data_IF_829101735901
#
_entry.id   IF_829101735901
#
_cell.length_a   1.000
_cell.length_b   1.000
_cell.length_c   1.000
_cell.angle_alpha   90.00
_cell.angle_beta   90.00
_cell.angle_gamma   90.00
#
_symmetry.space_group_name_H-M   'P 1'
#
loop_
_entity.id
_entity.type
_entity.pdbx_description
1 polymer ?
#
# COMPACT_ATOMS: atom_id res chain seq x y z
N UNK A 1 -0.97 10.37 -12.91
CA UNK A 1 -0.93 11.67 -11.96
C UNK A 1 -1.87 13.02 -11.60
N UNK A 2 -1.81 13.40 -12.44
CA UNK A 2 -3.00 14.19 -12.55
C UNK A 2 -4.83 14.50 -12.15
N UNK A 3 -4.83 12.88 -12.40
CA UNK A 3 -6.04 12.19 -11.18
C UNK A 3 -6.03 12.48 -9.83
N UNK A 4 -4.58 12.19 -9.14
CA UNK A 4 -4.32 11.91 -7.87
C UNK A 4 -4.23 13.52 -7.53
N UNK A 5 -3.70 14.10 -8.30
CA UNK A 5 -2.75 15.83 -7.26
C UNK A 5 -3.99 15.99 -6.68
N UNK A 6 -5.58 16.36 -6.85
CA UNK A 6 -6.51 16.79 -6.00
C UNK A 6 -6.67 15.80 -4.56
N UNK A 7 -6.64 15.03 -4.71
CA UNK A 7 -7.07 13.28 -3.88
C UNK A 7 -5.69 13.21 -2.49
N UNK A 8 -4.93 13.51 -3.42
CA UNK A 8 -3.25 13.12 -2.38
C UNK A 8 -2.86 14.39 -1.77
N UNK A 9 -2.06 14.39 -0.87
CA UNK A 9 -0.97 15.41 -0.41
C UNK A 9 0.19 15.06 -1.33
N UNK A 10 0.35 16.88 -1.56
CA UNK A 10 1.87 16.54 -2.43
C UNK A 10 3.48 16.71 -1.33
N UNK A 11 3.66 15.03 -1.21
CA UNK A 11 4.32 14.74 0.24
C UNK A 11 6.00 14.98 -0.31
N UNK A 12 6.10 16.17 0.98
CA UNK A 12 7.80 16.41 0.67
C UNK A 12 8.70 15.51 0.32
N UNK A 13 9.87 15.94 -0.50
CA UNK A 13 11.20 15.05 -1.11
C UNK A 13 12.14 15.65 0.09
N UNK A 14 12.96 15.39 0.84
CA UNK A 14 13.45 16.80 1.63
C UNK A 14 14.95 15.75 1.67
N UNK A 15 15.80 16.69 1.09
CA UNK A 15 17.48 15.78 1.60
C UNK A 15 17.64 15.67 3.41
N UNK A 16 18.08 14.74 3.70
CA UNK A 16 18.93 14.13 4.86
C UNK A 16 20.20 14.45 5.03
N UNK A 17 20.24 15.56 5.90
CA UNK A 17 22.21 15.74 5.65
C UNK A 17 22.92 15.48 6.74
N UNK A 18 22.30 14.41 7.54
CA UNK A 18 22.83 13.99 8.54
C UNK A 18 22.74 12.47 8.42
N UNK A 19 22.04 11.91 7.87
CA UNK A 19 21.91 10.80 6.98
C UNK A 19 23.40 10.62 5.81
N UNK A 20 22.83 11.36 4.95
CA UNK A 20 23.86 12.36 4.08
C UNK A 20 25.57 11.69 4.37
N UNK A 21 25.68 12.41 6.04
CA UNK A 21 27.25 12.16 6.07
C UNK A 21 27.20 10.69 6.80
N UNK A 22 27.08 10.05 7.40
CA UNK A 22 26.78 9.12 8.02
C UNK A 22 26.63 7.80 6.40
N UNK A 23 25.86 8.14 5.75
CA UNK A 23 26.10 7.30 4.44
C UNK A 23 27.29 7.13 3.61
N UNK A 24 27.74 8.49 3.19
CA UNK A 24 28.40 8.99 2.46
C UNK A 24 28.17 9.25 0.90
N UNK A 25 26.98 9.39 0.44
CA UNK A 25 25.84 9.73 -0.46
C UNK A 25 24.80 10.98 -0.13
N UNK A 26 24.39 11.42 -1.03
CA UNK A 26 23.74 12.63 -1.10
C UNK A 26 22.11 11.93 -0.67
N UNK A 27 21.11 11.48 -0.01
CA UNK A 27 20.02 10.90 0.73
C UNK A 27 18.92 12.07 0.62
N UNK A 28 17.77 11.28 0.07
CA UNK A 28 16.50 12.01 -0.24
C UNK A 28 15.78 10.96 0.86
N UNK A 29 14.73 11.96 1.66
CA UNK A 29 13.46 11.13 1.67
C UNK A 29 12.24 11.51 0.98
N UNK A 30 11.32 10.45 0.49
CA UNK A 30 9.68 10.91 0.28
C UNK A 30 9.23 10.28 1.51
N UNK A 31 8.57 11.66 2.12
CA UNK A 31 7.57 11.82 3.52
C UNK A 31 6.12 11.40 3.17
N UNK A 32 6.09 9.51 2.75
CA UNK A 32 4.83 9.14 2.68
C UNK A 32 3.87 9.01 4.03
N UNK A 33 4.85 9.21 4.88
CA UNK A 33 4.64 9.22 6.30
C UNK A 33 2.82 10.37 6.68
N UNK A 34 3.42 11.78 6.15
CA UNK A 34 2.95 12.68 5.64
C UNK A 34 1.29 12.64 5.16
N UNK A 35 1.81 11.84 4.38
CA UNK A 35 0.12 11.41 3.45
C UNK A 35 -1.35 11.56 3.82
N UNK A 36 -2.47 11.37 3.87
CA UNK A 36 -4.01 11.16 4.25
C UNK A 36 -3.55 9.29 5.15
N UNK A 37 -3.93 9.32 6.06
CA UNK A 37 -3.80 8.05 6.68
C UNK A 37 -2.63 7.66 7.19
N UNK A 38 -1.51 8.58 7.03
CA UNK A 38 0.23 8.47 7.28
C UNK A 38 0.58 7.53 6.38
N UNK A 39 0.32 7.02 5.34
CA UNK A 39 1.02 6.34 4.49
C UNK A 39 0.65 6.69 2.88
N UNK A 40 1.37 5.87 2.10
CA UNK A 40 1.10 5.81 0.71
C UNK A 40 -0.13 5.28 -0.14
N UNK A 41 -0.91 4.48 0.47
CA UNK A 41 -2.13 3.06 0.32
C UNK A 41 -3.42 4.33 -0.09
N UNK A 42 -3.18 5.12 0.26
CA UNK A 42 -4.60 6.12 -0.36
C UNK A 42 -4.06 6.36 -1.78
N UNK A 43 -3.18 6.34 -2.36
CA UNK A 43 -3.04 6.48 -3.96
C UNK A 43 -3.75 5.26 -4.59
N UNK A 44 -3.29 4.31 -4.11
CA UNK A 44 -3.40 3.33 -5.19
C UNK A 44 -5.34 3.06 -4.88
N UNK A 45 -5.43 3.22 -3.65
CA UNK A 45 -6.68 3.38 -3.03
C UNK A 45 -7.83 3.69 -4.12
N UNK A 46 -7.25 5.13 -4.43
CA UNK A 46 -7.90 6.14 -5.26
C UNK A 46 -8.23 5.84 -6.71
N UNK A 47 -6.70 5.34 -7.00
CA UNK A 47 -7.02 4.14 -8.44
C UNK A 47 -8.08 3.78 -8.47
N UNK A 48 -7.78 2.68 -7.83
CA UNK A 48 -8.55 1.18 -8.05
C UNK A 48 -9.48 1.51 -7.90
N UNK A 49 -10.45 2.51 -7.30
CA UNK A 49 -11.43 3.41 -6.65
C UNK A 49 -12.51 4.07 -7.95
N UNK A 50 -11.47 4.48 -8.59
CA UNK A 50 -11.78 5.43 -9.76
C UNK A 50 -12.26 4.41 -11.41
N UNK A 51 -12.10 3.22 -10.81
CA UNK A 51 -11.84 1.97 -11.90
C UNK A 51 -13.53 1.30 -12.03
N UNK A 52 -14.10 1.96 -10.88
CA UNK A 52 -15.28 1.00 -10.33
C UNK A 52 -16.13 1.31 -11.84
N UNK A 53 -17.16 0.72 -11.93
CA UNK A 53 -18.36 0.70 -13.05
C UNK A 53 -19.25 1.74 -11.73
N UNK A 54 -20.07 1.95 -12.09
CA UNK A 54 -21.50 2.81 -11.68
C UNK A 54 -22.22 1.67 -10.58
N UNK A 55 -22.30 -0.06 -11.31
CA UNK A 55 -22.79 -0.82 -11.02
C UNK A 55 -21.81 -1.40 -9.10
N UNK A 56 -20.69 -1.42 -9.83
CA UNK A 56 -19.28 -1.91 -8.77
C UNK A 56 -19.73 -0.89 -7.41
N UNK A 57 -19.64 0.46 -7.93
CA UNK A 57 -19.89 1.50 -6.70
C UNK A 57 -21.28 1.03 -6.15
N UNK A 58 -22.18 0.97 -6.36
CA UNK A 58 -23.27 0.78 -5.68
C UNK A 58 -23.38 -0.50 -4.98
N UNK A 59 -22.93 -1.78 -5.67
CA UNK A 59 -22.39 -2.99 -4.64
C UNK A 59 -21.55 -2.67 -3.42
N UNK A 60 -20.11 -1.90 -3.87
CA UNK A 60 -19.65 -0.85 -3.07
C UNK A 60 -18.47 -1.88 -3.00
N UNK A 61 -17.45 -1.60 -1.76
CA UNK A 61 -16.08 -2.09 -1.78
C UNK A 61 -16.01 -3.03 -1.07
N UNK A 62 -14.98 -4.00 -0.76
CA UNK A 62 -14.33 -4.83 0.48
C UNK A 62 -13.18 -4.58 0.14
N UNK A 63 -12.12 -4.92 1.37
CA UNK A 63 -10.87 -5.26 1.63
C UNK A 63 -10.58 -6.25 2.95
N UNK A 64 -9.53 -6.66 3.15
CA UNK A 64 -9.09 -7.28 4.09
C UNK A 64 -7.79 -6.86 4.73
N UNK A 65 -7.57 -6.14 5.39
CA UNK A 65 -6.52 -5.23 5.96
C UNK A 65 -6.76 -5.27 7.51
N UNK A 66 -6.19 -4.82 8.48
CA UNK A 66 -5.90 -4.35 9.74
C UNK A 66 -4.98 -3.39 9.91
N UNK A 67 -4.53 -2.64 9.19
CA UNK A 67 -2.99 -1.93 8.59
C UNK A 67 -3.69 -0.34 7.85
N UNK A 68 -2.35 0.40 7.56
CA UNK A 68 -2.78 1.06 6.34
C UNK A 68 -3.66 0.90 5.47
N UNK A 69 -3.82 -0.14 4.69
CA UNK A 69 -4.40 -0.35 3.66
C UNK A 69 -6.20 -0.09 3.85
N UNK A 70 -6.55 -0.69 4.66
CA UNK A 70 -7.68 -0.80 5.52
C UNK A 70 -8.20 0.72 6.21
N UNK A 71 -6.76 1.82 5.85
CA UNK A 71 -7.43 2.86 6.44
C UNK A 71 -7.75 3.64 5.30
N UNK A 72 -6.96 3.26 4.26
CA UNK A 72 -6.62 4.74 2.98
C UNK A 72 -7.97 4.12 2.18
N UNK A 73 -8.26 2.61 2.12
CA UNK A 73 -9.48 2.32 1.58
C UNK A 73 -10.77 2.48 2.47
N UNK A 74 -10.88 2.40 3.65
CA UNK A 74 -12.12 3.56 4.28
C UNK A 74 -12.11 5.12 4.09
N UNK A 75 -10.44 5.73 4.35
CA UNK A 75 -10.99 6.81 4.26
C UNK A 75 -11.77 7.53 2.66
N UNK A 76 -10.60 6.80 1.52
CA UNK A 76 -10.72 7.11 0.16
C UNK A 76 -12.38 6.55 -0.38
N UNK A 77 -13.05 5.47 0.40
CA UNK A 77 -14.50 5.38 0.01
C UNK A 77 -15.28 6.42 0.58
N UNK A 78 -15.38 6.66 1.76
CA UNK A 78 -16.21 7.99 2.31
C UNK A 78 -15.98 9.43 1.24
N UNK A 79 -14.49 9.60 1.60
CA UNK A 79 -14.49 11.13 -0.01
C UNK A 79 -15.15 10.32 -0.86
N UNK A 80 -15.21 9.05 -1.75
CA UNK A 80 -15.78 8.80 -3.07
C UNK A 80 -17.55 8.52 -2.71
N UNK A 81 -17.84 8.54 -1.53
CA UNK A 81 -19.14 8.38 -1.48
C UNK A 81 -19.44 6.74 -1.68
N UNK A 82 -18.44 6.08 -1.31
CA UNK A 82 -19.02 4.48 -1.59
C UNK A 82 -19.07 3.86 -0.21
N UNK A 83 -19.67 2.78 0.04
CA UNK A 83 -19.60 1.95 0.87
C UNK A 83 -18.54 0.72 0.91
N UNK A 84 -17.98 0.78 2.02
CA UNK A 84 -16.93 0.40 2.49
C UNK A 84 -16.87 -0.59 3.63
N UNK A 85 -16.53 -2.18 3.16
CA UNK A 85 -16.20 -3.38 4.19
C UNK A 85 -14.77 -3.27 4.57
N UNK A 86 -14.44 -3.65 5.83
CA UNK A 86 -13.14 -4.27 5.72
C UNK A 86 -13.05 -5.31 6.96
N UNK A 87 -12.63 -6.32 6.63
CA UNK A 87 -12.36 -7.37 6.67
C UNK A 87 -10.76 -7.52 8.01
N UNK A 88 -11.17 -7.89 9.23
CA UNK A 88 -10.31 -7.53 9.73
C UNK A 88 -10.24 -9.03 10.85
N UNK A 89 -8.61 -9.10 11.12
CA UNK A 89 -8.74 -10.32 12.02
C UNK A 89 -9.65 -10.23 13.14
N UNK A 90 -9.80 -11.40 14.01
CA UNK A 90 -10.28 -11.16 15.18
C UNK A 90 -9.25 -10.13 16.56
N UNK A 91 -8.19 -10.69 16.53
CA UNK A 91 -7.21 -10.14 17.63
C UNK A 91 -6.68 -9.02 17.32
N UNK A 92 -7.22 -8.21 16.35
CA UNK A 92 -6.85 -6.79 16.18
C UNK A 92 -7.41 -6.32 16.95
N UNK A 93 -6.03 -5.04 16.83
CA UNK A 93 -6.01 -4.47 18.42
C UNK A 93 -7.34 -3.24 18.38
N UNK A 94 -8.24 -3.15 19.70
CA UNK A 94 -9.67 -1.96 19.45
C UNK A 94 -8.86 -0.87 19.07
N UNK A 95 -7.78 -0.29 18.63
CA UNK A 95 -7.17 1.16 18.65
C UNK A 95 -7.34 0.70 16.98
N UNK A 96 -6.64 0.25 16.27
CA UNK A 96 -6.38 -0.25 14.52
C UNK A 96 -8.10 -0.53 14.09
N UNK A 97 -8.96 -0.89 15.13
CA UNK A 97 -10.32 -1.07 14.15
C UNK A 97 -10.95 0.26 14.57
N UNK A 98 -11.34 0.76 15.46
CA UNK A 98 -11.73 2.22 15.85
C UNK A 98 -11.14 3.41 14.73
N UNK A 99 -9.49 3.57 14.48
CA UNK A 99 -9.05 4.32 13.67
C UNK A 99 -9.67 4.06 12.57
N UNK A 100 -9.97 2.70 11.59
CA UNK A 100 -10.38 2.39 10.48
C UNK A 100 -12.13 3.00 10.65
N UNK A 101 -12.66 2.35 11.70
CA UNK A 101 -14.33 2.53 11.84
C UNK A 101 -14.36 3.84 11.50
N UNK A 102 -13.35 5.16 12.28
CA UNK A 102 -13.68 6.25 12.29
C UNK A 102 -13.53 7.18 10.65
N UNK A 103 -13.12 6.81 9.90
CA UNK A 103 -13.40 6.67 8.46
C UNK A 103 -14.54 6.43 7.97
N UNK A 104 -15.63 6.19 8.53
CA UNK A 104 -16.68 5.66 8.02
C UNK A 104 -16.84 4.26 7.04
N UNK A 105 -15.93 3.43 7.41
CA UNK A 105 -16.28 1.92 7.03
C UNK A 105 -16.91 1.37 8.04
N UNK A 106 -17.69 0.04 7.43
CA UNK A 106 -18.12 -1.48 8.28
C UNK A 106 -17.02 -1.97 8.30
N UNK A 107 -16.64 -2.16 9.63
CA UNK A 107 -15.87 -3.44 10.25
C UNK A 107 -15.93 -4.86 10.84
N UNK A 108 -15.99 -5.63 9.87
CA UNK A 108 -16.14 -7.54 10.22
C UNK A 108 -14.72 -8.06 10.69
N UNK A 109 -15.13 -8.28 12.18
CA UNK A 109 -13.92 -9.11 12.62
C UNK A 109 -14.32 -10.51 12.34
N UNK A 110 -13.40 -11.20 11.66
CA UNK A 110 -13.30 -12.92 11.17
C UNK A 110 -12.12 -13.23 10.69
N UNK A 111 -12.33 -14.69 11.11
CA UNK A 111 -10.87 -15.20 10.90
C UNK A 111 -9.59 -15.37 12.25
N UNK A 112 -8.86 -15.97 12.24
CA UNK A 112 -7.72 -15.91 12.88
C UNK A 112 -6.28 -15.35 11.75
N UNK A 113 -6.41 -16.36 10.87
CA UNK A 113 -5.32 -16.07 9.66
C UNK A 113 -5.61 -15.43 8.65
N UNK A 114 -4.58 -15.17 7.92
CA UNK A 114 -4.69 -14.90 6.32
C UNK A 114 -5.89 -15.48 5.54
N UNK A 115 -5.86 -16.53 6.00
CA UNK A 115 -6.54 -18.12 4.65
C UNK A 115 -7.74 -17.67 4.98
N UNK A 116 -8.01 -17.80 6.36
CA UNK A 116 -9.54 -17.60 7.21
C UNK A 116 -10.25 -16.43 6.91
N UNK A 117 -9.38 -15.09 6.48
CA UNK A 117 -10.14 -13.67 6.01
C UNK A 117 -10.18 -13.72 4.46
N UNK A 118 -9.51 -14.07 3.96
CA UNK A 118 -9.71 -14.69 2.42
C UNK A 118 -11.03 -14.91 2.17
N UNK A 119 -11.39 -16.55 2.49
CA UNK A 119 -12.50 -17.18 2.57
C UNK A 119 -13.68 -16.15 3.52
N UNK A 120 -13.67 -15.53 4.67
CA UNK A 120 -14.78 -14.31 4.63
C UNK A 120 -14.77 -13.81 3.43
N UNK A 121 -13.77 -13.17 2.55
CA UNK A 121 -13.78 -12.08 1.58
C UNK A 121 -14.56 -12.67 0.30
N UNK A 122 -14.15 -13.99 0.27
CA UNK A 122 -15.09 -14.68 -0.83
C UNK A 122 -16.48 -15.10 -0.52
N UNK A 123 -16.54 -15.31 0.97
CA UNK A 123 -18.24 -15.80 0.92
C UNK A 123 -18.44 -14.19 0.85
N UNK A 124 -18.56 -12.97 1.86
CA UNK A 124 -19.44 -11.92 1.25
C UNK A 124 -18.92 -11.35 -0.09
N UNK A 125 -18.21 -11.45 -0.80
CA UNK A 125 -18.29 -11.22 -2.03
C UNK A 125 -19.53 -11.72 -3.05
N UNK A 126 -19.91 -13.14 -2.73
CA UNK A 126 -20.92 -13.90 -3.48
C UNK A 126 -22.02 -13.66 -2.95
N UNK A 127 -22.35 -13.08 -1.73
CA UNK A 127 -23.36 -12.88 -0.80
C UNK A 127 -23.44 -11.12 -1.67
N UNK A 128 -22.68 -10.02 -1.70
CA UNK A 128 -23.23 -8.79 -1.94
C UNK A 128 -22.34 -8.14 -3.51
N UNK A 129 -21.98 -8.89 -3.72
CA UNK A 129 -21.35 -8.67 -4.94
C UNK A 129 -20.01 -7.83 -5.16
N UNK A 130 -19.74 -6.94 -3.80
CA UNK A 130 -18.66 -6.24 -3.71
C UNK A 130 -17.26 -6.42 -4.10
N UNK A 131 -16.97 -5.26 -4.66
CA UNK A 131 -15.51 -5.18 -5.11
C UNK A 131 -14.15 -5.15 -4.28
N UNK A 132 -13.91 -6.14 -4.73
CA UNK A 132 -12.53 -6.01 -3.73
C UNK A 132 -11.23 -5.12 -4.37
N UNK A 133 -11.03 -4.31 -3.49
CA UNK A 133 -9.35 -3.38 -3.55
C UNK A 133 -8.22 -4.42 -2.95
N UNK A 134 -7.39 -4.57 -3.75
CA UNK A 134 -6.44 -6.06 -3.14
C UNK A 134 -5.57 -5.11 -2.92
N UNK A 135 -4.68 -5.18 -1.50
CA UNK A 135 -3.82 -4.09 -0.63
C UNK A 135 -2.35 -4.44 -1.55
N UNK A 136 -2.02 -5.08 -2.68
CA UNK A 136 -0.77 -5.03 -3.62
C UNK A 136 -0.84 -5.66 -5.09
N UNK A 137 -1.85 -6.21 -4.87
CA UNK A 137 -1.82 -7.13 -6.33
C UNK A 137 -2.96 -6.83 -7.02
N UNK A 138 -2.75 -5.60 -7.56
CA UNK A 138 -3.96 -4.94 -8.40
C UNK A 138 -3.34 -4.05 -9.16
N UNK A 139 -3.58 -3.83 -10.49
CA UNK A 139 -3.08 -3.03 -11.59
C UNK A 139 -3.48 -1.67 -10.91
N UNK A 140 -4.28 -1.31 -10.83
CA UNK A 140 -5.02 0.02 -10.11
C UNK A 140 -4.01 0.39 -9.27
N UNK A 141 -3.84 -0.52 -8.15
CA UNK A 141 -3.39 -0.42 -6.75
C UNK A 141 -1.98 0.15 -7.19
N UNK A 142 -1.38 -0.96 -7.89
CA UNK A 142 -0.13 -0.60 -8.27
C UNK A 142 0.00 0.40 -9.27
N UNK A 143 -0.47 0.96 -9.84
CA UNK A 143 -0.37 2.05 -10.85
C UNK A 143 -0.62 3.33 -9.89
N UNK A 144 -1.33 3.45 -9.11
CA UNK A 144 -1.47 4.86 -7.76
C UNK A 144 -0.20 4.90 -6.99
N UNK A 145 0.24 3.71 -6.67
CA UNK A 145 1.48 3.61 -6.39
C UNK A 145 2.77 4.55 -7.02
N UNK A 146 3.03 3.65 -8.38
CA UNK A 146 3.80 4.37 -8.95
C UNK A 146 4.00 5.93 -9.34
N UNK A 147 2.99 6.38 -9.03
CA UNK A 147 3.17 7.98 -8.91
C UNK A 147 3.93 8.24 -7.65
N UNK A 148 4.37 7.62 -7.06
CA UNK A 148 5.51 8.13 -6.22
C UNK A 148 7.13 8.09 -6.92
N UNK A 149 7.02 7.40 -7.57
CA UNK A 149 8.29 7.04 -8.51
C UNK A 149 8.68 8.79 -9.40
N UNK A 150 7.13 9.18 -9.83
CA UNK A 150 7.05 10.13 -10.91
C UNK A 150 7.58 11.19 -10.24
N UNK A 151 7.15 11.38 -8.64
CA UNK A 151 7.58 12.42 -7.98
C UNK A 151 8.66 12.67 -7.52
N UNK A 152 9.59 11.71 -6.98
CA UNK A 152 10.70 11.41 -6.53
C UNK A 152 11.73 11.81 -7.70
N UNK A 153 11.43 11.60 -9.17
CA UNK A 153 12.34 11.67 -10.07
C UNK A 153 11.98 13.00 -10.57
N UNK A 154 11.05 13.56 -10.54
CA UNK A 154 10.72 14.72 -10.96
C UNK A 154 11.32 16.03 -10.12
N UNK A 155 11.25 15.69 -8.47
CA UNK A 155 11.57 16.31 -8.14
C UNK A 155 13.19 16.62 -7.72
N UNK A 156 13.93 15.35 -7.52
CA UNK A 156 15.41 15.06 -7.89
C UNK A 156 15.87 14.18 -8.71
N UNK A 157 16.13 14.93 -10.32
CA UNK A 157 16.17 14.37 -11.27
C UNK A 157 17.51 13.16 -11.43
N UNK A 158 18.52 13.64 -10.91
CA UNK A 158 19.79 13.18 -10.95
C UNK A 158 19.98 11.72 -9.94
N UNK A 159 19.06 11.18 -9.54
CA UNK A 159 19.08 10.49 -8.56
C UNK A 159 19.53 9.18 -9.18
N UNK A 160 20.78 8.18 -8.91
CA UNK A 160 21.22 7.31 -9.11
C UNK A 160 20.49 5.92 -8.78
N UNK A 161 20.26 5.74 -7.69
CA UNK A 161 19.36 4.85 -6.81
C UNK A 161 17.93 5.17 -5.91
N UNK A 162 17.02 4.23 -6.10
CA UNK A 162 15.85 4.26 -5.25
C UNK A 162 15.87 3.23 -4.63
N UNK A 163 15.59 2.99 -3.15
CA UNK A 163 15.57 2.41 -2.20
C UNK A 163 14.00 2.39 -2.08
N UNK A 164 13.59 1.11 -1.81
CA UNK A 164 12.23 1.18 -1.60
C UNK A 164 11.68 0.09 -0.95
N UNK A 165 10.76 -0.15 0.91
CA UNK A 165 10.31 -0.92 0.98
C UNK A 165 9.33 -2.25 0.27
N UNK A 166 9.78 -3.67 0.33
CA UNK A 166 8.91 -4.37 -0.06
C UNK A 166 8.16 -5.28 0.74
N UNK A 167 6.51 -5.29 1.19
CA UNK A 167 5.55 -6.20 1.91
C UNK A 167 5.29 -7.56 0.82
N UNK A 168 4.42 -6.94 0.57
CA UNK A 168 3.62 -7.84 -0.63
C UNK A 168 3.89 -7.49 -2.43
N UNK A 169 4.52 -6.11 -2.51
CA UNK A 169 5.50 -5.65 -4.08
C UNK A 169 4.99 -4.62 -4.72
N UNK A 170 3.83 -4.24 -4.06
CA UNK A 170 3.04 -3.55 -4.61
C UNK A 170 3.51 -2.29 -5.49
N UNK A 171 4.39 -1.62 -3.84
CA UNK A 171 4.78 -0.17 -4.07
C UNK A 171 6.24 -0.44 -4.80
N UNK A 172 6.55 -1.55 -4.75
CA UNK A 172 8.15 -2.01 -5.48
C UNK A 172 7.93 -1.80 -7.19
N UNK A 173 6.71 -2.58 -7.15
CA UNK A 173 6.26 -2.73 -8.50
C UNK A 173 5.85 -1.46 -9.64
N UNK A 174 5.22 -0.76 -8.42
CA UNK A 174 4.58 0.70 -9.24
C UNK A 174 5.83 1.53 -9.60
N UNK A 175 6.73 2.09 -8.27
CA UNK A 175 7.47 2.93 -8.57
C UNK A 175 8.66 2.47 -9.31
N UNK A 176 9.28 0.86 -9.52
CA UNK A 176 10.01 0.32 -10.44
C UNK A 176 9.57 0.62 -12.17
N UNK A 177 7.98 -0.04 -12.45
CA UNK A 177 8.07 0.32 -13.69
C UNK A 177 7.39 2.12 -14.13
N UNK A 178 7.57 2.92 -13.26
CA UNK A 178 7.44 3.91 -13.62
C UNK A 178 8.54 5.00 -13.50
N UNK A 179 10.03 4.17 -12.61
CA UNK A 179 11.15 5.20 -12.70
C UNK A 179 12.08 4.51 -13.66
N UNK A 180 11.66 3.01 -14.39
CA UNK A 180 12.58 2.29 -15.39
C UNK A 180 11.99 3.23 -16.44
N UNK A 181 10.57 3.44 -16.70
CA UNK A 181 10.40 4.43 -17.60
C UNK A 181 11.16 5.33 -18.12
N UNK A 182 10.75 6.16 -17.24
CA UNK A 182 11.45 7.94 -17.11
C UNK A 182 13.26 7.41 -17.24
N UNK A 183 13.74 6.63 -16.53
CA UNK A 183 15.06 6.20 -16.25
C UNK A 183 15.51 5.04 -16.13
N UNK A 184 15.90 4.16 -17.77
CA UNK A 184 15.96 2.94 -17.59
C UNK A 184 17.42 2.50 -16.65
N UNK A 185 18.59 3.47 -16.44
CA UNK A 185 19.72 3.06 -15.81
C UNK A 185 19.71 3.12 -14.26
N UNK A 186 18.44 3.73 -13.56
CA UNK A 186 18.29 3.78 -12.21
C UNK A 186 18.74 2.42 -11.60
N UNK A 187 19.05 2.81 -10.34
CA UNK A 187 19.05 1.20 -9.82
C UNK A 187 18.15 1.00 -8.85
N UNK A 188 16.89 -0.23 -8.74
CA UNK A 188 16.19 0.08 -7.51
C UNK A 188 16.45 -1.09 -7.00
N UNK A 189 16.61 -0.43 -5.05
CA UNK A 189 17.00 -1.65 -4.35
C UNK A 189 15.44 -1.82 -3.81
N UNK A 190 14.80 -3.18 -3.39
CA UNK A 190 14.27 -3.54 -2.60
C UNK A 190 14.80 -4.20 -0.99
N UNK A 191 13.84 -3.21 0.07
CA UNK A 191 13.98 -3.47 1.48
C UNK A 191 12.99 -4.48 1.75
N UNK A 192 12.76 -5.60 2.24
CA UNK A 192 12.45 -5.98 3.15
C UNK A 192 12.87 -6.40 4.82
N UNK A 193 11.96 -6.84 5.71
CA UNK A 193 12.20 -7.27 7.02
C UNK A 193 12.82 -8.87 7.27
N UNK A 194 13.89 -8.55 7.86
CA UNK A 194 14.62 -10.15 8.24
C UNK A 194 14.47 -10.90 7.94
N UNK A 195 12.79 -10.70 9.43
CA UNK A 195 12.19 -12.01 9.26
C UNK A 195 11.49 -12.51 8.50
N UNK A 196 11.07 -11.72 7.18
CA UNK A 196 9.90 -11.16 6.23
C UNK A 196 10.48 -11.32 4.75
N UNK A 197 11.47 -12.00 4.88
CA UNK A 197 12.33 -11.92 3.61
C UNK A 197 11.44 -12.81 2.22
N UNK A 198 10.40 -12.04 2.21
CA UNK A 198 9.57 -13.53 1.38
C UNK A 198 9.30 -13.32 -0.38
N UNK A 199 9.88 -12.29 -0.85
CA UNK A 199 9.97 -12.08 -1.75
C UNK A 199 11.59 -12.32 -2.44
N UNK A 200 12.36 -11.72 -1.77
CA UNK A 200 13.72 -12.47 -1.88
C UNK A 200 13.96 -13.60 -2.24
N UNK A 201 12.81 -14.51 -1.23
CA UNK A 201 13.08 -16.11 -0.95
C UNK A 201 12.61 -16.61 -2.30
N UNK A 202 11.35 -16.23 -2.53
CA UNK A 202 10.45 -16.75 -3.86
C UNK A 202 11.57 -16.08 -5.06
N UNK A 203 12.04 -14.61 -5.51
CA UNK A 203 12.94 -14.87 -6.67
C UNK A 203 14.44 -15.54 -6.85
N UNK A 204 14.80 -16.30 -5.32
CA UNK A 204 15.87 -16.98 -5.74
C UNK A 204 15.18 -18.62 -5.89
N UNK A 205 13.97 -18.80 -6.07
CA UNK A 205 13.43 -20.24 -5.83
C UNK A 205 13.47 -20.92 -4.22
N UNK A 206 14.22 -20.00 -3.65
CA UNK A 206 13.89 -20.90 -2.19
C UNK A 206 12.28 -20.99 -1.79
N UNK A 207 12.40 -22.11 -0.82
CA UNK A 207 11.91 -22.27 0.07
C UNK A 207 11.12 -21.01 1.14
N UNK A 208 10.07 -20.46 1.43
CA UNK A 208 9.58 -19.83 1.86
C UNK A 208 9.32 -20.23 3.68
N UNK A 209 10.52 -19.11 4.21
CA UNK A 209 10.48 -19.49 6.05
C UNK A 209 10.50 -17.54 6.26
N UNK A 210 9.30 -17.25 6.97
CA UNK A 210 9.03 -16.29 7.62
C UNK A 210 8.33 -16.37 8.47
N UNK A 211 7.95 -15.26 9.62
CA UNK A 211 7.30 -15.23 10.68
C UNK A 211 8.10 -14.48 12.10
N UNK A 212 8.03 -14.27 12.71
CA UNK A 212 8.56 -13.52 14.01
C UNK A 212 7.62 -11.79 14.11
N UNK A 213 8.17 -11.85 15.43
CA UNK A 213 8.16 -9.91 15.75
C UNK A 213 8.87 -8.79 15.08
N UNK A 214 8.42 -8.30 14.28
CA UNK A 214 8.67 -7.01 13.51
C UNK A 214 8.81 -5.32 13.75
N UNK A 215 9.25 -4.51 14.13
CA UNK A 215 9.02 -2.80 13.68
C UNK A 215 8.15 -2.63 12.79
N UNK A 216 8.66 -2.94 11.65
CA UNK A 216 8.26 -2.96 10.63
C UNK A 216 7.19 -3.82 9.92
N UNK A 217 5.73 -3.56 10.75
CA UNK A 217 4.51 -4.07 10.93
C UNK A 217 3.84 -4.25 9.02
N UNK A 218 3.93 -3.15 8.87
CA UNK A 218 3.33 -2.61 7.29
C UNK A 218 3.97 -3.63 6.05
N UNK A 219 5.18 -4.04 6.59
CA UNK A 219 5.59 -5.13 5.46
C UNK A 219 6.02 -6.26 5.84
N UNK A 220 5.33 -6.88 6.94
CA UNK A 220 5.56 -8.16 7.72
C UNK A 220 4.98 -8.99 6.95
N UNK A 221 4.87 -9.81 5.37
CA UNK A 221 3.85 -10.32 4.33
C UNK A 221 4.44 -11.53 4.41
N UNK A 222 3.49 -12.58 4.56
CA UNK A 222 3.93 -13.89 4.48
C UNK A 222 3.71 -14.26 2.98
#
# INVERSE_FOLDING_TARGET
ADFLAPLIIDTPMIQAPSLSGLLGCSLHLKLENLQYTSSFKVRGAAVAMAQLTEEQKQRGIITMSAGNHAQAVAFRAREAGLKATIIMPKQTPFAKVERTRSHGAEIILAGRSVNEGEATVKAYQAEHGSTLIHPYNDVHVISGQGTIGLEMLTAVPDLDVLVVPIGGGGLMSGISIMAKEMRPDITIIGVQAELYPTMAQAIRGDKIICGGETLAEGIAIK
#
